data_IF_006889037043
#
_entry.id   IF_006889037043
#
_cell.length_a   1.000
_cell.length_b   1.000
_cell.length_c   1.000
_cell.angle_alpha   90.00
_cell.angle_beta   90.00
_cell.angle_gamma   90.00
#
_symmetry.space_group_name_H-M   'P 1'
#
loop_
_entity.id
_entity.type
_entity.pdbx_description
1 polymer ?
#
# COMPACT_ATOMS: atom_id res chain seq x y z
N UNK A 1 -14.42 4.45 -11.86
CA UNK A 1 -13.42 4.26 -11.24
C UNK A 1 -13.37 3.18 -10.83
N UNK A 2 -11.97 2.24 -10.69
CA UNK A 2 -11.73 1.47 -10.20
C UNK A 2 -11.38 1.69 -9.26
N UNK A 3 -12.65 1.30 -7.93
CA UNK A 3 -11.71 1.21 -6.47
C UNK A 3 -10.98 -0.45 -6.30
N UNK A 4 -10.34 -0.28 -5.60
CA UNK A 4 -9.52 -1.15 -4.71
C UNK A 4 -8.74 -1.22 -4.37
N UNK A 5 -7.48 -2.39 -3.79
CA UNK A 5 -6.05 -2.19 -3.17
C UNK A 5 -4.97 -2.35 -4.19
N UNK A 6 -3.65 -1.81 -3.29
CA UNK A 6 -2.51 -1.79 -4.85
C UNK A 6 -1.55 -2.22 -3.36
N UNK A 7 -0.23 -2.68 -4.02
CA UNK A 7 0.74 -2.72 -3.49
C UNK A 7 2.06 -1.54 -3.88
N UNK A 8 2.87 -1.39 -3.33
CA UNK A 8 4.21 -1.20 -3.55
C UNK A 8 4.95 -2.02 -3.48
N UNK A 9 6.51 -2.36 -4.61
CA UNK A 9 6.97 -3.41 -4.34
C UNK A 9 8.61 -2.79 -4.66
N UNK A 10 9.91 -3.30 -3.98
CA UNK A 10 11.17 -2.81 -4.57
C UNK A 10 11.37 -4.76 -4.30
N UNK A 11 12.22 -4.71 -5.90
CA UNK A 11 12.49 -5.81 -6.29
C UNK A 11 11.60 -7.03 -5.82
N UNK A 12 10.26 -6.28 -6.12
CA UNK A 12 9.11 -7.39 -5.94
C UNK A 12 8.86 -7.99 -4.33
N UNK A 13 9.76 -7.48 -3.49
CA UNK A 13 9.59 -7.29 -2.25
C UNK A 13 8.15 -6.16 -2.31
N UNK A 14 6.92 -6.39 -1.56
CA UNK A 14 6.03 -5.74 -1.13
C UNK A 14 6.24 -4.97 0.06
N UNK A 15 6.46 -3.61 0.01
CA UNK A 15 6.55 -2.93 0.81
C UNK A 15 5.46 -1.78 1.45
N UNK A 16 4.88 -1.62 0.63
CA UNK A 16 2.94 -0.97 1.37
C UNK A 16 2.02 -1.54 0.30
N UNK A 17 1.34 -1.33 1.14
CA UNK A 17 -0.33 -1.57 0.50
C UNK A 17 -1.04 -0.45 0.99
N UNK A 18 -1.72 -0.30 0.12
CA UNK A 18 -2.85 0.83 0.88
C UNK A 18 -4.19 0.74 -0.50
N UNK A 19 -5.45 0.77 0.22
CA UNK A 19 -6.50 1.39 -0.86
C UNK A 19 -6.64 2.62 -1.54
N UNK A 20 -7.25 2.46 -2.20
CA UNK A 20 -8.24 3.40 -3.30
C UNK A 20 -9.47 3.44 -3.78
N UNK A 21 -10.59 4.66 -3.73
CA UNK A 21 -11.48 4.50 -4.59
C UNK A 21 -11.35 4.71 -6.47
N UNK A 22 -10.07 5.34 -6.54
CA UNK A 22 -9.41 5.38 -8.01
C UNK A 22 -8.07 4.44 -7.97
N UNK A 23 -7.82 3.59 -8.19
CA UNK A 23 -6.87 2.98 -8.44
C UNK A 23 -5.50 3.71 -9.11
N UNK A 24 -5.87 3.79 -10.60
CA UNK A 24 -5.28 4.41 -11.76
C UNK A 24 -4.74 5.63 -11.11
N UNK A 25 -5.51 6.44 -11.01
CA UNK A 25 -5.54 7.91 -10.23
C UNK A 25 -4.30 7.71 -9.38
N UNK A 26 -4.59 7.47 -7.98
CA UNK A 26 -3.77 6.86 -6.74
C UNK A 26 -1.97 6.39 -7.45
N UNK A 27 -1.97 5.56 -8.51
CA UNK A 27 -0.55 5.08 -8.91
C UNK A 27 0.05 6.15 -9.75
N UNK A 28 -0.61 6.61 -10.44
CA UNK A 28 0.20 8.21 -10.84
C UNK A 28 0.52 9.03 -9.85
N UNK A 29 -0.33 9.50 -9.06
CA UNK A 29 -0.23 10.55 -8.07
C UNK A 29 1.34 9.74 -6.87
N UNK A 30 1.03 8.30 -6.44
CA UNK A 30 2.25 7.90 -6.02
C UNK A 30 3.57 7.98 -7.09
N UNK A 31 3.66 8.20 -8.29
CA UNK A 31 4.97 8.14 -9.03
C UNK A 31 5.14 9.63 -9.04
N UNK A 32 4.04 10.48 -9.31
CA UNK A 32 4.21 11.99 -9.45
C UNK A 32 5.30 12.33 -7.49
N UNK A 33 4.68 11.55 -6.48
CA UNK A 33 5.43 12.32 -5.11
C UNK A 33 6.72 11.35 -5.00
N UNK A 34 7.03 10.43 -5.88
CA UNK A 34 8.57 10.02 -5.93
C UNK A 34 9.25 11.13 -6.37
N UNK A 35 9.50 12.26 -7.44
CA UNK A 35 10.11 13.02 -7.64
C UNK A 35 10.34 13.93 -6.57
N UNK A 36 9.44 14.21 -5.37
CA UNK A 36 8.93 15.85 -4.82
C UNK A 36 9.00 14.52 -3.17
N UNK A 37 9.41 14.13 -2.54
CA UNK A 37 9.67 13.31 -1.49
C UNK A 37 9.03 13.80 -0.49
N UNK A 38 7.79 14.23 0.31
CA UNK A 38 7.49 14.83 1.49
C UNK A 38 7.41 13.85 2.49
N UNK A 39 6.77 13.12 2.79
CA UNK A 39 6.16 11.52 3.31
C UNK A 39 7.63 10.58 3.13
N UNK A 40 8.02 10.18 4.17
CA UNK A 40 8.56 9.01 4.71
C UNK A 40 8.95 8.16 3.82
N UNK A 41 7.35 7.37 3.18
CA UNK A 41 7.17 6.20 2.60
C UNK A 41 7.69 6.89 0.97
N UNK A 42 7.53 8.06 0.74
CA UNK A 42 7.96 8.52 -0.79
C UNK A 42 9.61 8.80 -0.63
N UNK A 43 10.26 8.95 0.78
CA UNK A 43 11.65 9.56 0.67
C UNK A 43 12.20 7.73 0.36
N UNK A 44 11.58 6.80 1.02
CA UNK A 44 11.92 5.50 0.71
C UNK A 44 11.97 4.97 -0.67
N UNK A 45 10.93 5.27 -1.57
CA UNK A 45 10.96 4.65 -3.01
C UNK A 45 11.64 5.83 -4.02
N UNK A 46 12.57 7.17 -3.26
CA UNK A 46 12.50 8.40 -4.34
C UNK A 46 14.18 7.45 -4.23
N UNK A 47 14.66 7.09 -2.88
CA UNK A 47 15.78 6.47 -2.80
C UNK A 47 16.39 5.06 -3.07
N UNK A 48 15.25 4.19 -3.30
CA UNK A 48 15.48 2.79 -4.22
C UNK A 48 15.21 3.45 -5.38
N UNK A 49 14.63 4.13 -6.03
CA UNK A 49 14.74 4.58 -7.52
C UNK A 49 16.26 4.67 -7.53
N UNK A 50 16.73 5.58 -6.88
CA UNK A 50 18.26 6.34 -7.01
C UNK A 50 19.36 5.43 -7.21
N UNK A 51 18.86 4.31 -6.40
CA UNK A 51 20.12 3.11 -6.39
C UNK A 51 19.59 1.80 -7.24
N UNK A 52 18.80 2.40 -8.47
CA UNK A 52 18.71 1.01 -9.23
C UNK A 52 17.75 0.33 -8.84
N UNK A 53 17.09 0.07 -7.72
CA UNK A 53 15.74 -0.83 -7.61
C UNK A 53 14.59 -0.58 -8.30
N UNK A 54 14.20 -1.85 -8.53
CA UNK A 54 12.70 -1.95 -9.45
C UNK A 54 11.92 -1.53 -8.10
N UNK A 55 11.21 -0.44 -8.80
CA UNK A 55 9.75 -0.36 -8.02
C UNK A 55 8.92 -0.89 -8.93
N UNK A 56 8.02 -1.03 -8.34
CA UNK A 56 6.77 -1.35 -9.43
C UNK A 56 5.46 -1.00 -8.40
N UNK A 57 4.14 -0.12 -9.27
CA UNK A 57 3.03 -0.62 -8.60
C UNK A 57 1.96 -1.00 -9.15
N UNK A 58 1.47 -1.73 -8.13
CA UNK A 58 0.74 -3.49 -8.75
C UNK A 58 -0.59 -3.21 -7.72
N UNK A 59 -1.55 -3.79 -8.78
CA UNK A 59 -3.09 -4.13 -8.04
C UNK A 59 -3.13 -5.47 -7.82
N UNK A 60 -3.77 -5.11 -6.21
CA UNK A 60 -3.72 -7.07 -5.72
C UNK A 60 -5.48 -7.32 -5.79
N UNK A 61 -6.32 -5.94 -5.86
CA UNK A 61 -7.84 -6.84 -5.86
C UNK A 61 -8.53 -5.40 -6.06
N UNK A 62 -9.66 -5.70 -7.18
CA UNK A 62 -10.35 -4.61 -7.59
C UNK A 62 -12.15 -4.95 -6.81
N UNK A 63 -12.71 -3.67 -6.22
CA UNK A 63 -13.69 -3.77 -5.51
C UNK A 63 -14.97 -4.56 -6.29
N UNK A 64 -15.65 -5.44 -5.98
CA UNK A 64 -16.94 -5.78 -7.26
C UNK A 64 -18.20 -5.08 -6.88
N UNK A 65 -17.95 -4.28 -5.34
CA UNK A 65 -19.37 -3.83 -4.85
C UNK A 65 -19.54 -2.87 -5.88
N UNK A 66 -21.14 -2.05 -5.62
CA UNK A 66 -21.22 -1.24 -7.08
C UNK A 66 -21.64 0.05 -5.95
N UNK A 67 -22.01 0.02 -5.02
CA UNK A 67 -22.48 1.19 -3.88
C UNK A 67 -20.83 1.75 -3.30
N UNK A 68 -21.05 3.54 -3.37
CA UNK A 68 -20.49 3.65 -2.61
C UNK A 68 -19.86 3.07 -1.05
N UNK A 69 -20.06 3.15 -0.01
CA UNK A 69 -20.08 2.62 1.04
C UNK A 69 -19.67 1.13 1.03
N UNK A 70 -20.62 0.12 0.20
CA UNK A 70 -20.28 -1.33 0.10
C UNK A 70 -18.34 -1.45 -0.28
N UNK A 71 -18.18 -0.44 -1.21
CA UNK A 71 -16.69 -0.34 -1.50
C UNK A 71 -16.04 -0.15 -0.48
N UNK A 72 -16.54 0.84 -0.04
CA UNK A 72 -15.40 1.63 1.08
C UNK A 72 -14.90 0.72 1.81
N UNK A 73 -16.20 -0.59 2.40
CA UNK A 73 -16.39 -1.38 3.57
C UNK A 73 -15.30 -2.77 2.42
N UNK A 74 -15.68 -3.18 1.29
CA UNK A 74 -15.55 -4.39 1.02
C UNK A 74 -13.55 -4.02 0.66
N UNK A 75 -12.97 -2.87 0.39
CA UNK A 75 -11.41 -2.70 -0.03
C UNK A 75 -11.07 -2.44 1.41
N UNK A 76 -11.51 -1.46 2.47
CA UNK A 76 -11.09 -1.79 3.97
C UNK A 76 -10.90 -3.13 4.43
N UNK A 77 -11.52 -4.48 4.36
CA UNK A 77 -11.61 -5.57 4.81
C UNK A 77 -10.57 -5.92 4.00
N UNK A 78 -10.06 -6.35 2.62
CA UNK A 78 -9.24 -6.63 1.38
C UNK A 78 -7.88 -5.72 2.27
N UNK A 79 -7.72 -4.59 2.03
CA UNK A 79 -6.50 -4.36 2.66
C UNK A 79 -5.88 -4.80 3.77
N UNK A 80 -7.21 -4.66 5.44
CA UNK A 80 -6.73 -5.34 6.18
C UNK A 80 -5.84 -6.69 6.20
N UNK A 81 -7.13 -7.54 5.28
CA UNK A 81 -6.80 -8.92 4.58
C UNK A 81 -5.00 -8.73 4.80
N UNK A 82 -4.95 -7.62 3.75
CA UNK A 82 -3.33 -8.24 3.16
C UNK A 82 -2.19 -7.62 3.63
N UNK A 83 -2.38 -6.36 4.61
CA UNK A 83 -1.39 -5.67 5.48
C UNK A 83 -1.24 -6.81 6.25
N UNK A 84 -2.51 -7.60 6.93
CA UNK A 84 -1.88 -9.16 7.65
C UNK A 84 -1.09 -9.75 7.17
N UNK A 85 -1.47 -10.40 5.97
CA UNK A 85 -0.39 -11.30 5.48
C UNK A 85 0.51 -11.04 5.04
N UNK A 86 1.10 -9.62 4.22
CA UNK A 86 2.35 -9.49 4.00
C UNK A 86 3.39 -8.52 4.84
N UNK A 87 2.93 -8.23 5.71
CA UNK A 87 3.42 -7.50 7.09
C UNK A 87 3.94 -6.14 6.27
N UNK A 88 3.66 -5.29 5.04
CA UNK A 88 4.34 -4.79 4.98
C UNK A 88 5.60 -3.40 5.67
N UNK A 89 6.75 -3.22 5.43
CA UNK A 89 7.75 -2.01 6.12
C UNK A 89 7.41 -0.89 6.27
N UNK A 90 6.62 -0.43 5.07
CA UNK A 90 5.91 0.89 5.35
C UNK A 90 4.50 1.07 5.90
N UNK A 91 3.81 0.06 6.13
CA UNK A 91 2.74 -0.17 6.94
C UNK A 91 3.04 -0.02 8.20
N UNK A 92 3.03 1.36 8.83
CA UNK A 92 3.44 1.54 10.14
C UNK A 92 2.08 0.56 11.53
N UNK A 93 1.15 0.73 11.00
CA UNK A 93 -0.06 -0.37 11.42
C UNK A 93 -0.59 -1.41 10.85
N UNK A 94 -0.96 -2.16 11.80
CA UNK A 94 -1.60 -3.11 11.13
C UNK A 94 -3.07 -3.51 11.72
N UNK A 95 -4.08 -3.61 10.25
CA UNK A 95 -5.72 -3.77 10.68
C UNK A 95 -5.39 -4.79 11.63
N UNK A 96 -6.63 -4.40 12.59
CA UNK A 96 -7.05 -5.85 13.30
C UNK A 96 -7.51 -6.98 12.45
N UNK A 97 -8.23 -7.99 13.05
CA UNK A 97 -9.03 -9.20 12.41
C UNK A 97 -9.93 -9.09 12.81
N UNK A 98 -10.41 -8.69 13.87
CA UNK A 98 -12.03 -8.60 14.10
C UNK A 98 -12.05 -7.10 13.92
N UNK A 99 -11.56 -6.39 13.71
CA UNK A 99 -12.05 -4.75 13.16
C UNK A 99 -10.85 -3.91 12.40
N UNK A 100 -10.97 -4.30 11.10
CA UNK A 100 -9.98 -3.50 10.07
C UNK A 100 -10.03 -2.44 10.27
N UNK A 101 -10.72 -1.36 11.26
CA UNK A 101 -10.88 0.19 11.26
C UNK A 101 -10.10 0.36 12.36
N UNK A 102 -9.95 -0.60 13.49
CA UNK A 102 -8.87 -0.78 14.85
C UNK A 102 -7.44 -1.15 14.28
N UNK A 103 -6.51 -0.76 14.97
CA UNK A 103 -4.80 -0.99 14.47
C UNK A 103 -4.18 -1.72 15.77
N UNK A 104 -3.16 -2.18 15.29
CA UNK A 104 -1.51 -2.42 16.04
C UNK A 104 -0.56 -2.21 15.41
N UNK A 105 0.55 -1.56 16.31
CA UNK A 105 1.69 -1.07 15.66
C UNK A 105 2.16 -2.36 15.01
N UNK A 106 2.86 -1.63 13.65
CA UNK A 106 3.43 -3.02 12.81
C UNK A 106 5.57 -3.18 13.17
N UNK A 107 5.83 -3.88 14.16
CA UNK A 107 6.97 -4.51 14.50
C UNK A 107 8.25 -4.41 13.39
N UNK A 108 8.07 -4.79 12.26
CA UNK A 108 8.47 -4.84 11.11
C UNK A 108 8.60 -3.54 10.70
N UNK A 109 8.14 -2.82 11.05
CA UNK A 109 8.42 -1.25 10.08
C UNK A 109 9.94 -0.93 10.32
N UNK A 110 9.86 0.70 9.79
CA UNK A 110 11.35 1.02 9.54
C UNK A 110 12.41 0.31 8.89
N UNK A 111 12.28 -0.80 8.38
CA UNK A 111 13.71 -1.51 8.08
C UNK A 111 12.94 -2.30 6.95
N UNK A 112 13.64 -1.75 5.80
CA UNK A 112 13.57 -3.18 4.96
C UNK A 112 14.98 -3.13 4.39
N UNK A 113 14.99 -4.56 4.75
CA UNK A 113 15.73 -5.43 4.06
C UNK A 113 15.65 -6.10 2.51
N UNK A 114 16.36 -5.82 1.35
CA UNK A 114 16.55 -6.00 -0.16
C UNK A 114 18.05 -7.01 -0.10
N UNK A 115 17.53 -8.00 0.50
CA UNK A 115 18.18 -9.06 0.44
C UNK A 115 18.18 -10.14 -1.28
#
# INVERSE_FOLDING_TARGET
MSAGVYSITINNKIVYIGKSNNILYRMAEHWALTTNPKENKYKVLAEAKRRNYNVKFNVLYYAKSQTRTEIEEEIGEREGYFIRLFRPPLNYQIPTEDNWRTYTGNSGALNISLD
#
